data_IF_173551781144
#
_entry.id   IF_173551781144
#
_cell.length_a   1.000
_cell.length_b   1.000
_cell.length_c   1.000
_cell.angle_alpha   90.00
_cell.angle_beta   90.00
_cell.angle_gamma   90.00
#
_symmetry.space_group_name_H-M   'P 1'
#
loop_
_entity.id
_entity.type
_entity.pdbx_description
1 polymer ?
#
# COMPACT_ATOMS: atom_id res chain seq x y z
N UNK A 1 -55.24 -62.08 22.11
CA UNK A 1 -54.86 -62.60 23.29
C UNK A 1 -53.55 -61.15 22.72
N UNK A 2 -53.27 -60.82 24.53
CA UNK A 2 -52.46 -59.41 24.57
C UNK A 2 -51.21 -59.72 25.34
N UNK A 3 -50.16 -58.76 24.28
CA UNK A 3 -48.50 -58.89 24.77
C UNK A 3 -47.95 -57.15 24.98
N UNK A 4 -48.29 -57.22 26.47
CA UNK A 4 -47.56 -56.13 26.66
C UNK A 4 -46.26 -56.15 26.59
N UNK A 5 -45.66 -54.82 25.56
CA UNK A 5 -44.16 -54.71 25.60
C UNK A 5 -43.71 -53.92 26.96
N UNK A 6 -43.31 -54.33 27.58
CA UNK A 6 -42.34 -53.49 28.80
C UNK A 6 -40.75 -53.18 28.40
N UNK A 7 -41.12 -51.61 28.10
CA UNK A 7 -39.97 -50.51 28.00
C UNK A 7 -39.70 -50.70 29.03
N UNK A 8 -38.39 -50.81 29.42
CA UNK A 8 -37.24 -50.95 30.20
C UNK A 8 -36.74 -49.72 30.42
N UNK A 9 -36.88 -48.50 30.97
CA UNK A 9 -36.47 -46.98 30.80
C UNK A 9 -35.26 -46.53 32.10
N UNK A 10 -33.70 -46.87 31.38
CA UNK A 10 -32.99 -47.00 31.72
C UNK A 10 -32.50 -45.26 32.26
N UNK A 11 -32.55 -45.33 33.57
CA UNK A 11 -31.83 -43.96 33.93
C UNK A 11 -30.76 -43.75 34.35
N UNK A 12 -29.97 -42.91 33.11
CA UNK A 12 -28.42 -42.35 33.40
C UNK A 12 -28.15 -41.79 33.94
N UNK A 13 -27.62 -41.68 35.11
CA UNK A 13 -27.19 -40.83 35.87
C UNK A 13 -26.78 -39.47 35.30
N UNK A 14 -26.62 -38.09 35.81
CA UNK A 14 -26.91 -36.91 35.87
C UNK A 14 -25.43 -36.96 36.14
N UNK A 15 -24.28 -36.98 35.74
CA UNK A 15 -22.84 -36.93 35.63
C UNK A 15 -22.61 -34.70 35.59
N UNK A 16 -22.57 -34.33 36.73
CA UNK A 16 -22.12 -32.74 36.62
C UNK A 16 -20.94 -32.60 35.98
N UNK A 17 -21.08 -32.11 34.76
CA UNK A 17 -20.23 -31.81 34.13
C UNK A 17 -19.79 -30.64 34.63
N UNK A 18 -18.61 -31.19 35.48
CA UNK A 18 -17.55 -29.73 35.63
C UNK A 18 -16.99 -29.21 34.52
N UNK A 19 -17.60 -28.09 34.19
CA UNK A 19 -17.20 -27.18 32.95
C UNK A 19 -15.70 -26.31 33.35
N UNK A 20 -14.63 -27.27 33.66
CA UNK A 20 -13.46 -27.12 33.64
C UNK A 20 -13.17 -25.57 31.88
N UNK A 21 -13.29 -24.44 32.84
CA UNK A 21 -13.03 -22.92 31.64
C UNK A 21 -11.57 -23.52 31.14
N UNK A 22 -11.63 -24.34 29.76
CA UNK A 22 -10.52 -24.57 29.24
C UNK A 22 -10.21 -22.13 29.04
N UNK A 23 -8.88 -22.24 29.78
CA UNK A 23 -8.53 -20.91 29.68
C UNK A 23 -8.30 -20.49 28.37
N UNK A 24 -9.16 -20.37 27.13
CA UNK A 24 -8.97 -19.90 26.15
C UNK A 24 -7.44 -19.15 25.76
N UNK A 25 -6.92 -19.57 25.16
CA UNK A 25 -5.41 -19.03 24.90
C UNK A 25 -4.78 -17.63 25.06
N UNK A 26 -3.52 -17.55 26.03
CA UNK A 26 -3.22 -16.26 25.80
C UNK A 26 -2.63 -16.24 24.16
N UNK A 27 -2.70 -16.68 23.34
CA UNK A 27 -2.19 -15.97 22.18
C UNK A 27 -3.20 -15.02 21.51
N UNK A 28 -4.36 -14.57 21.95
CA UNK A 28 -4.65 -13.45 21.70
C UNK A 28 -4.24 -12.03 21.65
N UNK A 29 -3.68 -11.65 23.22
CA UNK A 29 -2.94 -10.58 23.19
C UNK A 29 -1.49 -10.44 22.33
N UNK A 30 -0.45 -11.74 22.35
CA UNK A 30 0.80 -11.32 21.51
C UNK A 30 -0.02 -11.38 19.89
N UNK A 31 -0.84 -11.77 19.67
CA UNK A 31 -1.09 -11.50 18.38
C UNK A 31 -1.56 -10.05 17.94
N UNK A 32 -2.45 -9.36 18.48
CA UNK A 32 -3.03 -8.41 18.53
C UNK A 32 -2.22 -7.37 18.70
N UNK A 33 -1.04 -7.60 19.47
CA UNK A 33 0.21 -6.59 19.87
C UNK A 33 1.35 -6.90 18.44
N UNK A 34 0.76 -8.17 17.84
CA UNK A 34 2.43 -8.06 16.74
C UNK A 34 1.15 -6.89 15.45
N UNK A 35 -0.11 -7.46 14.82
CA UNK A 35 -1.26 -6.87 14.19
C UNK A 35 -0.70 -4.94 14.21
N UNK A 36 -0.76 -4.70 15.80
CA UNK A 36 -1.16 -3.26 15.72
C UNK A 36 0.26 -2.79 15.15
N UNK A 37 1.32 -3.00 15.61
CA UNK A 37 2.72 -2.67 15.49
C UNK A 37 2.87 -2.78 13.63
N UNK A 38 2.09 -4.18 12.86
CA UNK A 38 2.68 -3.98 11.55
C UNK A 38 1.34 -2.57 11.11
N UNK A 39 0.55 -2.28 11.63
CA UNK A 39 -0.48 -1.06 11.51
C UNK A 39 0.24 -0.08 11.46
N UNK A 40 0.33 0.22 13.08
CA UNK A 40 1.79 1.29 13.05
C UNK A 40 2.75 1.65 11.98
N UNK A 41 3.59 0.27 11.60
CA UNK A 41 4.07 0.57 10.71
C UNK A 41 4.30 0.47 9.14
N UNK A 42 3.20 0.55 9.17
CA UNK A 42 2.42 0.26 7.87
C UNK A 42 2.07 2.16 7.55
N UNK A 43 1.35 2.71 8.35
CA UNK A 43 1.10 4.02 8.55
C UNK A 43 1.79 4.87 8.68
N UNK A 44 3.13 4.77 9.36
CA UNK A 44 4.76 5.61 9.36
C UNK A 44 5.12 5.06 8.19
N UNK A 45 5.26 4.34 7.17
CA UNK A 45 5.58 4.13 6.26
C UNK A 45 4.87 4.97 5.03
N UNK A 46 3.49 4.72 5.04
CA UNK A 46 2.76 5.84 4.59
C UNK A 46 2.44 7.24 4.39
N UNK A 47 3.07 7.60 6.09
CA UNK A 47 3.52 8.93 6.13
C UNK A 47 4.97 9.88 6.18
N UNK A 48 5.68 9.30 5.41
CA UNK A 48 7.12 8.83 5.18
C UNK A 48 7.03 9.41 3.72
N UNK A 49 6.26 8.11 3.18
CA UNK A 49 6.12 8.31 1.31
C UNK A 49 4.92 9.82 0.96
N UNK A 50 4.20 9.88 1.55
CA UNK A 50 3.25 11.02 1.93
C UNK A 50 4.21 12.76 1.60
N UNK A 51 5.04 12.45 2.24
CA UNK A 51 6.07 13.78 2.85
C UNK A 51 7.07 13.29 1.88
N UNK A 52 7.78 12.83 1.18
CA UNK A 52 8.01 12.72 -0.03
C UNK A 52 7.65 12.92 -1.42
N UNK A 53 6.31 12.71 -1.28
CA UNK A 53 5.35 12.75 -2.43
C UNK A 53 5.22 14.08 -2.92
N UNK A 54 4.86 15.02 -1.31
CA UNK A 54 4.47 16.35 -1.72
C UNK A 54 5.72 17.06 -1.93
N UNK A 55 7.03 16.98 -1.69
CA UNK A 55 8.07 17.20 -2.12
C UNK A 55 8.30 16.88 -3.49
N UNK A 56 8.61 15.85 -4.17
CA UNK A 56 8.44 15.85 -5.58
C UNK A 56 7.17 16.25 -6.65
N UNK A 57 6.15 16.52 -5.95
CA UNK A 57 4.97 17.42 -6.66
C UNK A 57 5.56 18.66 -6.80
N UNK A 58 6.05 19.47 -5.71
CA UNK A 58 6.47 20.61 -5.72
C UNK A 58 7.76 20.59 -7.09
N UNK A 59 8.69 19.84 -6.61
CA UNK A 59 9.99 20.02 -7.98
C UNK A 59 9.40 19.48 -9.20
N UNK A 60 8.75 18.00 -9.39
CA UNK A 60 8.14 17.88 -10.80
C UNK A 60 7.03 19.46 -11.39
N UNK A 61 6.20 19.99 -10.47
CA UNK A 61 5.62 20.56 -11.05
C UNK A 61 6.58 22.06 -11.20
N UNK A 62 8.01 22.43 -11.03
CA UNK A 62 8.68 23.59 -10.98
C UNK A 62 9.17 22.87 -12.45
N UNK A 63 9.69 21.85 -12.57
CA UNK A 63 10.33 21.33 -14.10
C UNK A 63 9.44 21.39 -14.80
N UNK A 64 7.88 20.77 -14.82
CA UNK A 64 7.01 21.05 -16.01
C UNK A 64 7.20 22.51 -15.99
N UNK A 65 6.44 23.78 -15.10
CA UNK A 65 6.77 24.99 -15.59
C UNK A 65 7.34 25.60 -16.47
N UNK A 66 9.01 25.07 -16.07
CA UNK A 66 10.46 25.57 -17.19
C UNK A 66 10.38 24.57 -18.23
N UNK A 67 9.88 23.84 -18.65
CA UNK A 67 10.24 22.68 -20.04
C UNK A 67 8.96 23.32 -20.57
N UNK A 68 8.13 23.19 -20.26
CA UNK A 68 6.54 23.62 -21.16
C UNK A 68 5.98 25.32 -21.48
N UNK A 69 6.66 26.22 -20.06
CA UNK A 69 6.14 27.62 -20.30
C UNK A 69 4.77 27.61 -19.37
N UNK A 70 4.12 26.81 -19.19
CA UNK A 70 2.80 26.93 -18.33
C UNK A 70 2.80 27.43 -17.38
N UNK A 71 1.65 28.39 -16.43
CA UNK A 71 0.90 29.01 -15.40
C UNK A 71 1.35 27.97 -14.50
N UNK A 72 1.84 28.03 -13.82
CA UNK A 72 2.35 27.34 -11.96
C UNK A 72 1.43 26.48 -11.93
N UNK A 73 -0.36 26.85 -11.83
CA UNK A 73 -0.96 26.14 -11.58
C UNK A 73 -1.34 24.89 -12.20
N UNK A 74 -1.45 25.07 -13.64
CA UNK A 74 -1.59 24.09 -14.43
C UNK A 74 -0.81 23.20 -14.41
N UNK A 75 0.82 23.55 -14.19
CA UNK A 75 2.27 22.72 -13.88
C UNK A 75 1.99 22.00 -12.42
N UNK A 76 1.22 22.38 -11.28
CA UNK A 76 0.64 21.80 -10.39
C UNK A 76 -0.55 20.83 -10.73
N UNK A 77 -1.00 20.79 -11.60
CA UNK A 77 -2.59 20.10 -11.70
C UNK A 77 -1.98 19.16 -12.59
N UNK A 78 -0.78 19.30 -13.64
CA UNK A 78 -0.34 18.63 -14.23
C UNK A 78 0.79 17.24 -13.55
N UNK A 79 1.49 17.60 -12.43
CA UNK A 79 2.08 17.07 -11.65
C UNK A 79 1.31 16.24 -10.43
N UNK A 80 0.38 16.29 -10.67
CA UNK A 80 -0.88 16.13 -9.38
C UNK A 80 -1.63 15.10 -10.64
N UNK A 81 -1.70 14.88 -11.93
CA UNK A 81 -2.27 14.36 -12.98
C UNK A 81 -1.11 13.33 -12.52
N UNK A 82 -0.01 13.33 -12.64
CA UNK A 82 1.34 11.84 -12.97
C UNK A 82 0.82 11.16 -11.63
N UNK A 83 0.93 11.69 -10.53
CA UNK A 83 0.53 11.18 -9.24
C UNK A 83 -0.86 9.94 -8.97
N UNK A 84 -1.79 10.69 -9.45
CA UNK A 84 -3.01 10.43 -9.91
C UNK A 84 -3.10 9.08 -10.71
N UNK A 85 -1.72 9.11 -11.59
CA UNK A 85 -2.20 7.71 -12.81
C UNK A 85 -1.40 6.72 -12.31
N UNK A 86 -0.66 6.95 -11.54
CA UNK A 86 -0.03 5.93 -10.28
C UNK A 86 -0.98 4.96 -9.79
N UNK A 87 -1.75 6.12 -8.49
CA UNK A 87 -2.84 5.67 -7.85
C UNK A 87 -3.72 4.39 -8.89
N UNK A 88 -4.12 5.45 -9.64
CA UNK A 88 -5.31 4.45 -10.58
C UNK A 88 -4.64 3.52 -10.82
N UNK A 89 -3.81 3.03 -11.59
CA UNK A 89 -3.34 1.74 -12.08
C UNK A 89 -2.55 0.81 -11.12
N UNK A 90 -2.45 1.32 -9.73
CA UNK A 90 -2.24 0.44 -8.42
C UNK A 90 -3.79 -0.14 -8.41
N UNK A 91 -4.31 0.88 -7.69
CA UNK A 91 -5.74 0.45 -7.53
C UNK A 91 -6.60 -0.39 -8.76
N UNK A 92 -6.34 -0.16 -9.62
CA UNK A 92 -7.18 -1.03 -10.81
C UNK A 92 -6.89 -2.60 -10.48
N UNK A 93 -5.53 -2.76 -10.20
CA UNK A 93 -4.36 -3.92 -9.84
C UNK A 93 -5.16 -4.47 -8.49
N UNK A 94 -5.34 -3.94 -7.90
CA UNK A 94 -5.98 -3.96 -6.11
C UNK A 94 -7.80 -4.54 -6.54
N UNK A 95 -8.26 -4.02 -7.16
CA UNK A 95 -9.30 -3.91 -7.11
C UNK A 95 -10.14 -5.22 -8.11
N UNK A 96 -8.59 -5.64 -8.72
CA UNK A 96 -9.24 -6.87 -9.75
C UNK A 96 -9.83 -7.99 -9.26
N UNK A 97 -11.13 -8.57 -9.40
CA UNK A 97 -11.73 -9.27 -8.81
C UNK A 97 -10.96 -10.59 -9.37
N UNK A 98 -10.23 -11.40 -10.41
CA UNK A 98 -9.77 -12.22 -10.24
C UNK A 98 -7.96 -12.51 -11.07
N UNK A 99 -7.54 -13.26 -10.86
CA UNK A 99 -6.57 -13.43 -11.18
C UNK A 99 -6.40 -13.26 -13.13
N UNK A 100 -7.03 -13.62 -14.02
CA UNK A 100 -7.52 -13.11 -15.29
C UNK A 100 -7.63 -11.51 -15.40
N UNK A 101 -8.30 -11.02 -15.11
CA UNK A 101 -8.82 -9.42 -14.99
C UNK A 101 -6.96 -8.99 -14.59
N UNK A 102 -6.68 -9.23 -13.54
CA UNK A 102 -5.62 -8.52 -12.97
C UNK A 102 -4.64 -8.37 -14.15
N UNK A 103 -4.21 -9.74 -14.91
CA UNK A 103 -2.87 -10.37 -15.42
C UNK A 103 -3.30 -9.25 -16.92
N UNK A 104 -4.40 -9.00 -17.55
CA UNK A 104 -4.70 -8.10 -18.41
C UNK A 104 -4.69 -6.23 -18.61
N UNK A 105 -5.12 -6.24 -16.89
CA UNK A 105 -5.09 -5.18 -16.63
C UNK A 105 -3.46 -5.06 -16.96
N UNK A 106 -2.37 -5.76 -15.67
CA UNK A 106 -1.10 -5.33 -15.39
C UNK A 106 -0.37 -5.37 -16.84
N UNK A 107 -0.55 -6.13 -18.00
CA UNK A 107 -0.11 -5.91 -19.34
C UNK A 107 -0.04 -4.23 -19.47
N UNK A 108 -0.98 -3.27 -19.41
CA UNK A 108 -0.80 -1.99 -19.97
C UNK A 108 -0.66 -1.38 -18.09
N UNK A 109 -1.07 -1.52 -17.16
CA UNK A 109 -0.59 -1.20 -15.86
C UNK A 109 0.98 -1.16 -15.60
N UNK A 110 1.68 -1.75 -15.68
CA UNK A 110 2.91 -2.07 -15.76
C UNK A 110 3.77 -1.09 -16.75
N UNK A 111 3.61 -1.08 -17.39
CA UNK A 111 5.01 -0.07 -18.59
C UNK A 111 4.05 1.23 -18.27
N UNK A 112 3.02 1.20 -17.91
CA UNK A 112 2.78 2.95 -17.56
C UNK A 112 2.73 3.69 -16.52
N UNK A 113 3.17 2.55 -15.38
CA UNK A 113 3.57 2.71 -14.64
C UNK A 113 4.91 2.95 -14.10
N UNK A 114 5.61 2.36 -15.23
CA UNK A 114 7.17 2.75 -15.26
C UNK A 114 7.79 3.89 -16.20
N UNK A 115 6.93 4.45 -17.07
CA UNK A 115 6.76 5.67 -18.38
C UNK A 115 6.83 6.62 -17.14
N UNK A 116 5.58 6.72 -16.64
CA UNK A 116 5.27 7.32 -15.33
C UNK A 116 6.38 8.15 -14.49
N UNK A 117 6.84 7.16 -13.95
CA UNK A 117 7.61 6.77 -12.58
C UNK A 117 9.39 7.20 -13.81
N UNK A 118 9.67 7.34 -14.72
CA UNK A 118 10.86 7.35 -15.44
C UNK A 118 10.33 9.20 -15.75
N UNK A 119 9.51 9.57 -16.17
CA UNK A 119 9.24 10.84 -16.53
C UNK A 119 9.43 11.74 -15.61
N UNK A 120 8.39 11.20 -13.99
CA UNK A 120 8.90 11.82 -12.73
C UNK A 120 10.11 11.69 -12.48
N UNK A 121 10.61 10.68 -12.63
CA UNK A 121 12.35 11.30 -11.90
C UNK A 121 13.19 12.18 -12.78
N UNK A 122 12.67 11.97 -13.89
CA UNK A 122 13.58 12.64 -15.00
C UNK A 122 13.36 14.20 -15.00
N UNK A 123 12.36 14.34 -14.63
CA UNK A 123 11.73 16.03 -14.23
C UNK A 123 12.04 16.10 -13.12
N UNK A 124 11.99 15.92 -11.79
CA UNK A 124 12.57 15.75 -10.44
C UNK A 124 14.56 16.06 -10.09
N UNK A 125 15.36 14.94 -11.81
CA UNK A 125 16.31 15.16 -11.44
C UNK A 125 16.85 16.55 -12.15
N UNK A 126 16.11 17.05 -13.00
CA UNK A 126 16.04 18.19 -13.77
C UNK A 126 16.10 19.46 -12.56
N UNK A 127 14.73 19.59 -12.16
CA UNK A 127 14.80 20.28 -10.96
C UNK A 127 15.29 20.42 -10.05
N UNK A 128 16.33 19.71 -9.63
CA UNK A 128 17.07 19.64 -8.59
C UNK A 128 18.44 19.97 -8.91
N UNK A 129 19.05 19.54 -10.28
CA UNK A 129 19.80 19.73 -11.22
C UNK A 129 20.25 21.18 -11.49
N UNK A 130 18.73 22.00 -11.65
CA UNK A 130 19.26 23.33 -12.24
C UNK A 130 19.51 24.04 -10.94
N UNK A 131 18.56 23.46 -9.76
CA UNK A 131 19.42 24.19 -8.42
C UNK A 131 20.34 24.80 -8.02
N UNK A 132 21.60 23.84 -8.95
CA UNK A 132 23.17 23.73 -8.35
C UNK A 132 24.30 23.58 -9.45
N UNK A 133 25.12 24.10 -9.33
CA UNK A 133 26.41 23.98 -10.53
C UNK A 133 27.55 23.33 -9.76
N UNK A 134 28.42 22.78 -10.72
CA UNK A 134 29.53 22.03 -10.10
C UNK A 134 29.45 20.49 -9.61
N UNK A 135 30.13 20.13 -8.47
CA UNK A 135 30.42 19.33 -8.02
C UNK A 135 28.92 18.83 -6.86
N UNK A 136 28.19 18.93 -7.14
CA UNK A 136 26.77 18.78 -6.66
C UNK A 136 25.93 18.53 -7.29
N UNK A 137 26.09 18.62 -8.61
CA UNK A 137 24.97 18.28 -9.98
C UNK A 137 25.36 16.60 -9.48
N UNK A 138 25.78 15.94 -9.82
CA UNK A 138 25.55 14.39 -9.47
C UNK A 138 24.80 13.82 -8.22
N UNK A 139 25.06 14.57 -7.61
CA UNK A 139 24.54 14.22 -6.00
C UNK A 139 23.01 15.01 -6.24
N UNK A 140 22.50 15.54 -6.48
CA UNK A 140 21.33 16.75 -6.89
C UNK A 140 20.31 15.90 -7.98
N UNK A 141 20.95 15.18 -9.16
CA UNK A 141 20.09 14.59 -10.07
C UNK A 141 19.96 12.97 -9.36
N UNK A 142 21.16 12.59 -8.70
CA UNK A 142 20.69 11.08 -8.15
C UNK A 142 19.15 11.62 -6.99
N UNK A 143 19.37 12.52 -6.32
CA UNK A 143 18.61 13.25 -5.57
C UNK A 143 16.77 13.13 -6.12
N UNK A 144 17.09 13.81 -7.53
CA UNK A 144 15.50 13.67 -8.04
C UNK A 144 15.06 12.17 -8.68
N UNK A 145 16.03 11.33 -8.95
CA UNK A 145 15.81 10.00 -9.30
C UNK A 145 15.35 9.44 -8.23
N UNK A 146 16.41 9.49 -7.29
CA UNK A 146 16.04 8.12 -5.48
C UNK A 146 14.73 8.81 -5.29
N UNK A 147 13.93 10.07 -4.98
CA UNK A 147 12.88 10.53 -4.31
C UNK A 147 11.54 9.70 -5.03
N UNK A 148 11.16 9.55 -6.53
CA UNK A 148 9.83 8.91 -6.92
C UNK A 148 9.94 7.48 -6.84
N UNK A 149 11.22 6.91 -6.91
CA UNK A 149 11.54 5.77 -6.91
C UNK A 149 11.33 4.71 -5.57
N UNK A 150 11.65 5.98 -4.43
CA UNK A 150 11.51 5.26 -2.81
C UNK A 150 9.85 5.39 -2.88
N UNK A 151 9.36 6.77 -3.26
CA UNK A 151 7.52 6.56 -3.06
C UNK A 151 6.99 5.65 -3.57
N UNK A 152 7.42 5.27 -4.97
CA UNK A 152 7.27 3.95 -5.26
C UNK A 152 7.04 2.72 -4.44
N UNK A 153 7.96 2.52 -3.80
CA UNK A 153 8.99 1.48 -3.02
C UNK A 153 7.89 1.42 -1.55
N UNK A 154 7.75 2.59 -1.02
CA UNK A 154 7.44 3.06 0.50
C UNK A 154 6.11 2.46 0.07
N UNK A 155 5.41 2.89 -1.02
CA UNK A 155 3.47 2.70 -1.49
C UNK A 155 3.54 1.06 -1.54
N UNK A 156 4.41 0.50 -1.93
CA UNK A 156 4.31 -1.01 -2.53
C UNK A 156 4.31 -1.54 -0.64
N UNK A 157 5.56 -1.25 -0.16
CA UNK A 157 5.64 -1.72 1.47
C UNK A 157 4.48 -1.86 2.24
N UNK A 158 3.92 -0.34 2.02
CA UNK A 158 3.05 0.14 3.22
C UNK A 158 1.67 -0.73 2.45
N UNK A 159 1.46 -0.96 1.63
CA UNK A 159 0.08 -1.47 1.30
C UNK A 159 0.36 -3.20 1.56
N UNK A 160 1.47 -3.60 1.61
CA UNK A 160 1.51 -5.03 1.90
C UNK A 160 1.62 -5.64 3.25
N UNK A 161 2.39 -4.47 4.10
CA UNK A 161 1.96 -4.55 5.59
C UNK A 161 0.71 -4.17 5.55
N UNK A 162 -0.27 -3.46 5.21
CA UNK A 162 -1.06 -3.26 5.19
C UNK A 162 -2.65 -4.82 5.21
N UNK A 163 -2.30 -5.29 4.34
CA UNK A 163 -3.05 -6.15 3.51
C UNK A 163 -2.25 -7.38 4.16
N UNK A 164 -1.66 -7.49 4.86
CA UNK A 164 -0.29 -8.62 5.88
C UNK A 164 -1.54 -8.91 7.07
N UNK A 165 -2.08 -7.72 7.87
CA UNK A 165 -3.06 -7.56 8.40
C UNK A 165 -4.32 -7.83 8.83
N UNK A 166 -4.91 -8.17 7.66
CA UNK A 166 -6.29 -8.67 7.34
C UNK A 166 -6.30 -9.49 7.14
N UNK A 167 -5.38 -10.90 6.91
CA UNK A 167 -4.82 -11.80 6.64
C UNK A 167 -4.86 -12.62 7.96
#
# INVERSE_FOLDING_TARGET
MTTALFTTVVRLPSGRVHRRRLAQPAKSSIHRGRVQRQLAASAAVAAIGLVLTALSLSHLAHGVAIVTGIPAWQAWATAIGFDLTLIALESAQLCAISEAVRKEIARWARPSILGVLIGSACMNAFAFGEAVTGWWLAPAIVLGIAIPCLIYVLTRISVALYIATQR
#
